data_IF_796188411283
#
_entry.id   IF_796188411283
#
_cell.length_a   1.000
_cell.length_b   1.000
_cell.length_c   1.000
_cell.angle_alpha   90.00
_cell.angle_beta   90.00
_cell.angle_gamma   90.00
#
_symmetry.space_group_name_H-M   'P 1'
#
loop_
_entity.id
_entity.type
_entity.pdbx_description
1 polymer ?
#
# COMPACT_ATOMS: atom_id res chain seq x y z
N UNK A 1 30.62 -20.80 -45.59
CA UNK A 1 29.29 -20.42 -45.17
C UNK A 1 28.32 -21.96 -44.95
N UNK A 2 28.45 -22.96 -45.46
CA UNK A 2 28.04 -24.06 -44.91
C UNK A 2 27.93 -24.40 -43.96
N UNK A 3 29.54 -24.52 -43.49
CA UNK A 3 29.98 -25.04 -42.33
C UNK A 3 29.43 -24.27 -40.91
N UNK A 4 29.42 -23.03 -41.21
CA UNK A 4 29.08 -22.38 -40.23
C UNK A 4 27.67 -22.67 -39.89
N UNK A 5 26.45 -22.60 -40.64
CA UNK A 5 25.34 -23.19 -40.60
C UNK A 5 25.59 -24.27 -39.90
N UNK A 6 26.41 -25.40 -40.07
CA UNK A 6 25.83 -26.27 -39.55
C UNK A 6 26.78 -26.81 -38.20
N UNK A 7 27.51 -25.94 -38.23
CA UNK A 7 28.02 -25.40 -36.37
C UNK A 7 26.94 -24.85 -35.13
N UNK A 8 26.27 -24.07 -36.32
CA UNK A 8 25.18 -23.48 -35.48
C UNK A 8 23.91 -24.00 -35.25
N UNK A 9 24.01 -24.92 -36.53
CA UNK A 9 22.60 -26.04 -35.76
C UNK A 9 22.65 -27.03 -35.19
N UNK A 10 24.08 -27.62 -34.65
CA UNK A 10 24.78 -28.31 -33.95
C UNK A 10 24.40 -28.11 -32.41
N UNK A 11 24.97 -26.47 -32.07
CA UNK A 11 25.21 -25.62 -30.49
C UNK A 11 23.65 -25.09 -30.23
N UNK A 12 22.26 -24.63 -31.26
CA UNK A 12 21.29 -23.96 -31.00
C UNK A 12 20.71 -25.82 -30.97
N UNK A 13 20.74 -27.57 -30.67
CA UNK A 13 20.66 -28.27 -30.49
C UNK A 13 20.79 -28.50 -28.48
N UNK A 14 21.58 -28.46 -28.66
CA UNK A 14 22.75 -28.73 -27.11
C UNK A 14 22.20 -27.17 -25.86
N UNK A 15 21.33 -26.39 -26.18
CA UNK A 15 20.84 -25.50 -25.49
C UNK A 15 19.18 -25.72 -24.88
N UNK A 16 18.75 -27.14 -24.09
CA UNK A 16 17.15 -26.94 -23.95
C UNK A 16 16.80 -25.75 -23.15
N UNK A 17 16.59 -24.40 -24.41
CA UNK A 17 15.83 -23.37 -24.08
C UNK A 17 14.76 -23.37 -23.73
N UNK A 18 13.86 -24.71 -23.89
CA UNK A 18 12.87 -24.87 -22.94
C UNK A 18 12.28 -24.98 -21.89
N UNK A 19 13.57 -25.96 -21.15
CA UNK A 19 13.79 -26.38 -19.68
C UNK A 19 14.29 -24.81 -18.91
N UNK A 20 14.86 -23.84 -19.43
CA UNK A 20 15.52 -22.74 -18.63
C UNK A 20 14.71 -21.95 -19.15
N UNK A 21 13.65 -21.84 -19.79
CA UNK A 21 12.50 -21.02 -20.06
C UNK A 21 11.42 -21.40 -19.18
N UNK A 22 11.02 -22.79 -18.50
CA UNK A 22 10.13 -23.24 -17.64
C UNK A 22 10.36 -22.84 -16.28
N UNK A 23 11.70 -22.41 -15.70
CA UNK A 23 12.34 -22.35 -14.57
C UNK A 23 12.14 -20.61 -14.62
N UNK A 24 12.53 -19.65 -15.73
CA UNK A 24 12.41 -18.55 -15.47
C UNK A 24 10.73 -18.26 -15.75
N UNK A 25 9.83 -18.59 -16.34
CA UNK A 25 8.65 -18.59 -16.53
C UNK A 25 8.19 -18.92 -14.95
N UNK A 26 8.10 -19.85 -14.03
CA UNK A 26 8.35 -20.56 -13.08
C UNK A 26 8.55 -19.12 -12.13
N UNK A 27 9.51 -18.38 -12.02
CA UNK A 27 9.98 -17.71 -11.15
C UNK A 27 9.02 -16.62 -11.25
N UNK A 28 9.23 -15.91 -12.36
CA UNK A 28 8.58 -14.81 -12.61
C UNK A 28 7.01 -15.46 -12.36
N UNK A 29 6.24 -15.78 -12.37
CA UNK A 29 4.50 -16.27 -11.77
C UNK A 29 4.43 -16.05 -10.34
N UNK A 30 5.52 -16.75 -9.70
CA UNK A 30 5.67 -16.90 -8.32
C UNK A 30 5.89 -15.44 -8.01
N UNK A 31 6.85 -14.65 -8.48
CA UNK A 31 6.77 -13.43 -8.04
C UNK A 31 5.57 -12.33 -7.87
N UNK A 32 5.38 -12.59 -9.27
CA UNK A 32 4.02 -11.78 -9.83
C UNK A 32 2.45 -12.43 -8.75
N UNK A 33 2.60 -13.28 -8.79
CA UNK A 33 1.42 -13.38 -7.57
C UNK A 33 2.07 -13.18 -5.87
N UNK A 34 3.29 -13.27 -5.87
CA UNK A 34 3.31 -13.02 -4.03
C UNK A 34 3.26 -10.94 -4.10
N UNK A 35 3.40 -10.69 -5.72
CA UNK A 35 3.29 -9.00 -5.40
C UNK A 35 1.66 -8.56 -5.54
N UNK A 36 0.77 -9.68 -5.83
CA UNK A 36 -0.66 -9.45 -6.10
C UNK A 36 -0.90 -9.87 -4.14
N UNK A 37 -0.50 -10.89 -3.94
CA UNK A 37 -0.86 -11.05 -2.40
C UNK A 37 -0.39 -9.92 -1.14
N UNK A 38 0.85 -9.51 -1.81
CA UNK A 38 1.31 -8.53 -0.51
C UNK A 38 0.66 -7.07 -1.05
N UNK A 39 -0.03 -7.38 -1.75
CA UNK A 39 -0.94 -5.70 -1.70
C UNK A 39 -1.78 -5.02 -0.53
N UNK A 40 -1.32 -4.47 -0.10
CA UNK A 40 -2.01 -3.94 1.31
C UNK A 40 -3.66 -3.62 1.44
N UNK A 41 -3.97 -4.33 0.98
CA UNK A 41 -5.64 -4.04 1.21
C UNK A 41 -6.23 -3.26 2.73
N UNK A 42 -7.03 -1.83 2.52
CA UNK A 42 -7.34 -1.34 3.70
C UNK A 42 -8.62 -2.32 4.20
N UNK A 43 -9.27 -2.91 3.74
CA UNK A 43 -10.38 -3.56 4.07
C UNK A 43 -10.82 -4.27 5.31
N UNK A 44 -9.66 -4.66 5.65
CA UNK A 44 -9.64 -5.57 7.62
C UNK A 44 -9.71 -4.64 8.06
N UNK A 45 -8.36 -3.66 7.75
CA UNK A 45 -8.27 -2.19 9.17
C UNK A 45 -9.74 -2.06 8.87
N UNK A 46 -9.69 -1.46 8.34
CA UNK A 46 -11.15 -0.40 7.68
C UNK A 46 -12.31 -1.37 8.68
N UNK A 47 -12.70 -2.35 8.21
CA UNK A 47 -13.80 -3.24 8.60
C UNK A 47 -13.76 -3.44 10.26
N UNK A 48 -12.64 -3.69 10.85
CA UNK A 48 -11.92 -3.96 12.14
C UNK A 48 -11.97 -2.43 12.68
N UNK A 49 -11.66 -1.06 12.56
CA UNK A 49 -11.81 -0.23 12.94
C UNK A 49 -13.35 0.36 13.24
N UNK A 50 -14.05 0.21 12.01
CA UNK A 50 -15.89 0.09 11.86
C UNK A 50 -16.49 -0.13 13.18
N UNK A 51 -15.85 -1.69 13.73
CA UNK A 51 -16.03 -2.79 14.50
C UNK A 51 -16.12 -2.19 16.20
N UNK A 52 -14.97 -1.87 16.53
CA UNK A 52 -14.46 -1.14 17.23
C UNK A 52 -14.51 0.47 18.16
N UNK A 53 -14.55 1.38 16.92
CA UNK A 53 -14.81 2.68 17.39
C UNK A 53 -16.39 3.05 16.91
N UNK A 54 -17.04 2.65 18.41
CA UNK A 54 -17.97 3.09 18.32
C UNK A 54 -18.76 4.94 18.34
N UNK A 55 -19.97 4.73 17.94
CA UNK A 55 -20.31 6.33 18.62
C UNK A 55 -21.15 6.49 16.96
N UNK A 56 -21.96 7.31 17.33
CA UNK A 56 -22.96 7.92 15.71
C UNK A 56 -22.94 9.61 16.27
N UNK A 57 -22.31 10.14 17.04
CA UNK A 57 -21.98 11.65 17.16
C UNK A 57 -20.94 11.99 15.84
N UNK A 58 -21.13 12.99 15.54
CA UNK A 58 -20.41 13.78 14.08
C UNK A 58 -18.53 13.69 14.56
N UNK A 59 -18.47 13.28 15.90
CA UNK A 59 -16.98 13.42 16.14
C UNK A 59 -16.41 12.17 15.96
N UNK A 60 -17.07 10.96 16.45
CA UNK A 60 -17.09 9.81 16.22
C UNK A 60 -16.99 8.98 14.61
N UNK A 61 -18.11 9.75 13.97
CA UNK A 61 -17.41 9.57 12.60
C UNK A 61 -16.51 10.24 11.89
N UNK A 62 -16.28 11.47 12.27
CA UNK A 62 -14.98 12.20 11.76
C UNK A 62 -13.98 11.33 11.94
N UNK A 63 -13.89 10.83 13.47
CA UNK A 63 -12.92 9.87 13.68
C UNK A 63 -12.38 8.47 12.98
N UNK A 64 -13.34 7.83 12.54
CA UNK A 64 -13.32 7.00 11.00
C UNK A 64 -13.02 7.19 10.10
N UNK A 65 -13.71 8.13 9.55
CA UNK A 65 -13.12 8.98 8.33
C UNK A 65 -11.59 8.96 7.84
N UNK A 66 -11.27 10.00 9.14
CA UNK A 66 -9.92 10.32 9.26
C UNK A 66 -8.75 9.25 9.06
N UNK A 67 -9.16 8.15 10.33
CA UNK A 67 -7.97 6.91 10.01
C UNK A 67 -8.63 6.33 8.96
N UNK A 68 -9.51 6.16 8.38
CA UNK A 68 -9.83 5.77 6.10
C UNK A 68 -8.57 6.47 5.68
N UNK A 69 -9.17 7.51 5.54
CA UNK A 69 -8.29 8.96 4.95
C UNK A 69 -6.76 8.41 5.02
N UNK A 70 -6.48 8.50 5.90
CA UNK A 70 -4.64 8.50 6.44
C UNK A 70 -4.46 6.95 5.96
N UNK A 71 -5.16 6.03 6.37
CA UNK A 71 -4.61 4.52 5.65
C UNK A 71 -5.01 4.58 3.84
N UNK A 72 -5.44 4.75 3.14
CA UNK A 72 -5.72 4.96 1.79
C UNK A 72 -4.64 6.09 1.05
N UNK A 73 -4.16 7.02 2.16
CA UNK A 73 -3.00 8.09 1.42
C UNK A 73 -2.25 7.11 1.36
N UNK A 74 -1.44 6.58 2.76
CA UNK A 74 -0.21 5.86 3.00
C UNK A 74 -0.30 4.17 1.67
N UNK A 75 -1.70 3.80 1.43
CA UNK A 75 -1.70 3.14 0.43
C UNK A 75 -1.45 3.64 -1.14
N UNK A 76 -1.74 4.76 -1.30
CA UNK A 76 -1.47 5.93 -2.27
C UNK A 76 -0.02 6.35 -2.38
N UNK A 77 0.41 6.27 -1.89
CA UNK A 77 1.72 6.56 -1.61
C UNK A 77 2.86 5.10 -2.17
N UNK A 78 2.35 4.13 -1.22
CA UNK A 78 3.12 3.00 -1.68
C UNK A 78 3.19 2.24 -2.90
N UNK A 79 1.70 2.46 -3.39
CA UNK A 79 1.14 2.45 -4.50
C UNK A 79 2.10 3.26 -6.21
N UNK A 80 1.77 4.25 -5.70
CA UNK A 80 2.49 5.25 -6.49
C UNK A 80 3.99 5.28 -6.82
N UNK A 81 5.01 4.53 -5.73
CA UNK A 81 5.95 4.33 -5.61
C UNK A 81 6.72 3.27 -7.07
N UNK A 82 5.45 2.24 -7.02
CA UNK A 82 5.51 0.64 -7.42
C UNK A 82 4.30 0.60 -8.79
N UNK A 83 3.68 1.68 -8.60
CA UNK A 83 3.25 1.34 -10.39
C UNK A 83 2.65 2.85 -11.11
N UNK A 84 3.17 2.53 -12.39
CA UNK A 84 3.21 3.98 -12.95
C UNK A 84 1.83 4.57 -12.91
N UNK A 85 0.79 3.35 -13.60
CA UNK A 85 -0.76 3.83 -12.97
C UNK A 85 -1.34 4.82 -12.48
N UNK A 86 -0.97 4.19 -10.93
CA UNK A 86 -1.44 5.21 -9.65
C UNK A 86 -0.36 6.26 -9.66
N UNK A 87 1.07 6.29 -10.32
CA UNK A 87 1.76 7.81 -10.40
C UNK A 87 1.30 8.54 -11.42
N UNK A 88 0.44 7.78 -12.98
CA UNK A 88 -0.03 9.08 -13.71
C UNK A 88 -1.16 9.06 -13.16
N UNK A 89 -1.97 8.94 -12.14
CA UNK A 89 -2.92 9.25 -11.90
C UNK A 89 -2.97 10.40 -10.68
N UNK A 90 -2.23 9.87 -9.85
CA UNK A 90 -1.73 11.43 -8.87
C UNK A 90 0.01 11.33 -8.94
N UNK A 91 0.14 12.54 -9.84
CA UNK A 91 1.51 12.74 -9.98
C UNK A 91 2.03 13.81 -8.78
N UNK A 92 1.47 14.43 -8.22
CA UNK A 92 1.75 15.37 -7.01
C UNK A 92 0.93 14.83 -5.98
N UNK A 93 1.17 15.83 -4.60
CA UNK A 93 0.51 15.58 -3.84
C UNK A 93 -0.68 16.22 -3.69
N UNK A 94 -0.41 17.54 -4.57
CA UNK A 94 -1.81 18.13 -4.88
C UNK A 94 -3.19 17.67 -5.59
N UNK A 95 -2.68 16.32 -6.45
CA UNK A 95 -3.48 15.51 -7.08
C UNK A 95 -4.11 14.53 -6.21
N UNK A 96 -3.34 14.57 -5.02
CA UNK A 96 -4.05 13.90 -3.45
C UNK A 96 -4.90 14.20 -2.68
N UNK A 97 -4.57 15.70 -2.35
CA UNK A 97 -5.76 16.50 -2.15
C UNK A 97 -6.81 16.69 -2.97
N UNK A 98 -6.97 17.28 -4.10
CA UNK A 98 -7.38 17.87 -5.29
C UNK A 98 -8.66 16.47 -4.95
N UNK A 99 -8.30 14.61 -4.90
CA UNK A 99 -8.97 14.23 -5.21
C UNK A 99 -9.65 13.53 -3.17
N UNK A 100 -9.87 14.52 -2.36
CA UNK A 100 -10.08 14.36 -1.50
C UNK A 100 -9.19 13.44 -0.18
N UNK A 101 -8.64 12.64 -0.37
CA UNK A 101 -7.87 12.01 0.38
C UNK A 101 -7.25 12.76 1.91
N UNK A 102 -6.54 13.83 1.33
CA UNK A 102 -6.05 14.36 2.63
C UNK A 102 -6.49 15.91 2.63
N UNK A 103 -6.74 16.51 3.55
CA UNK A 103 -6.27 18.41 3.23
C UNK A 103 -5.15 19.04 3.18
N UNK A 104 -5.39 20.32 2.66
CA UNK A 104 -4.02 21.35 2.41
C UNK A 104 -3.40 21.23 3.48
N UNK A 105 -3.87 21.55 4.73
CA UNK A 105 -3.46 21.52 5.75
C UNK A 105 -2.59 20.04 6.24
N UNK A 106 -3.09 18.91 6.02
CA UNK A 106 -2.46 17.90 6.18
C UNK A 106 -0.99 17.69 4.99
N UNK A 107 -1.00 18.06 3.61
CA UNK A 107 -0.40 17.57 2.85
C UNK A 107 1.09 18.36 3.03
N UNK A 108 0.49 19.88 3.68
CA UNK A 108 1.80 20.87 4.49
C UNK A 108 2.56 20.42 5.82
N UNK A 109 1.72 19.61 6.43
CA UNK A 109 2.26 18.94 7.63
C UNK A 109 3.11 17.64 7.12
N UNK A 110 2.80 16.98 5.79
CA UNK A 110 3.54 15.91 5.74
C UNK A 110 4.86 16.16 4.89
N UNK A 111 4.78 17.75 4.02
CA UNK A 111 6.03 17.92 3.37
C UNK A 111 7.23 18.58 4.44
N UNK A 112 6.54 19.13 5.70
CA UNK A 112 7.35 19.58 6.72
C UNK A 112 8.40 18.15 7.08
N UNK A 113 8.11 17.24 7.36
CA UNK A 113 8.28 15.64 7.59
C UNK A 113 9.81 15.54 7.01
N UNK A 114 10.72 15.71 7.70
CA UNK A 114 12.01 15.86 7.11
C UNK A 114 12.57 14.20 7.16
N UNK A 115 12.40 13.69 5.71
CA UNK A 115 12.83 12.51 5.66
C UNK A 115 13.01 12.25 4.12
N UNK A 116 14.58 11.69 3.63
CA UNK A 116 14.97 11.59 2.55
C UNK A 116 14.21 10.20 1.52
N UNK A 117 13.66 9.47 2.72
CA UNK A 117 12.94 8.57 1.73
C UNK A 117 11.37 8.13 1.59
N UNK A 118 10.94 7.38 0.92
CA UNK A 118 9.80 7.62 0.96
C UNK A 118 8.94 7.47 2.33
N UNK A 119 7.85 8.51 2.71
CA UNK A 119 7.44 8.73 3.91
C UNK A 119 6.13 8.05 4.05
N UNK A 120 5.63 7.20 3.25
CA UNK A 120 4.49 6.15 3.85
C UNK A 120 3.62 6.14 4.61
N UNK A 121 4.86 5.53 5.88
CA UNK A 121 4.29 5.30 7.23
C UNK A 121 3.90 6.32 7.99
N UNK A 122 4.40 7.98 7.38
CA UNK A 122 3.40 9.33 8.14
C UNK A 122 2.57 9.54 8.18
N UNK A 123 0.97 9.17 7.22
CA UNK A 123 -0.35 8.64 7.55
C UNK A 123 -0.75 7.14 8.49
N UNK A 124 0.06 6.79 8.54
CA UNK A 124 0.01 5.33 9.19
C UNK A 124 -0.06 5.55 10.41
N UNK A 125 1.09 6.50 11.16
CA UNK A 125 1.30 7.08 12.14
C UNK A 125 -0.03 8.11 12.47
N UNK A 126 -0.13 8.98 11.96
CA UNK A 126 -1.82 9.69 11.96
C UNK A 126 -3.06 8.47 11.96
N UNK A 127 -3.11 7.61 11.67
CA UNK A 127 -4.08 6.77 11.51
C UNK A 127 -4.20 6.27 13.14
N UNK A 128 -2.93 5.49 13.57
CA UNK A 128 -2.76 5.29 15.03
C UNK A 128 -3.10 6.32 16.03
N UNK A 129 -2.75 7.67 15.82
CA UNK A 129 -2.49 8.60 16.85
C UNK A 129 -3.99 8.90 16.75
N UNK A 130 -5.05 8.84 15.96
CA UNK A 130 -6.73 8.81 15.91
C UNK A 130 -7.09 8.10 16.62
N UNK A 131 -6.78 6.68 16.85
CA UNK A 131 -7.65 5.66 17.57
C UNK A 131 -7.03 5.43 18.92
N UNK A 132 -5.38 6.22 19.14
CA UNK A 132 -4.76 6.14 20.63
C UNK A 132 -6.22 7.28 21.24
N UNK A 133 -6.24 8.33 20.21
CA UNK A 133 -7.29 9.15 20.79
C UNK A 133 -8.77 8.72 21.12
N UNK A 134 -9.48 7.86 20.24
CA UNK A 134 -10.78 7.25 20.30
C UNK A 134 -10.68 6.50 21.62
N UNK A 135 -9.53 5.53 22.13
CA UNK A 135 -9.56 5.05 23.11
C UNK A 135 -9.42 5.57 24.32
N UNK A 136 -8.39 7.04 24.07
CA UNK A 136 -8.81 7.88 25.34
C UNK A 136 -9.75 8.68 26.06
N UNK A 137 -10.70 8.88 24.25
CA UNK A 137 -11.99 9.17 25.10
C UNK A 137 -12.75 7.94 25.33
N UNK A 138 -12.93 7.27 25.41
CA UNK A 138 -13.81 5.97 25.39
C UNK A 138 -14.95 5.44 24.50
N UNK A 139 -14.41 5.88 23.16
CA UNK A 139 -15.13 5.71 22.08
C UNK A 139 -14.06 4.20 21.12
N UNK A 140 -13.37 3.77 21.78
CA UNK A 140 -12.92 2.55 21.73
C UNK A 140 -12.78 2.14 23.42
N UNK A 141 -13.86 0.91 23.21
CA UNK A 141 -14.02 0.84 24.78
C UNK A 141 -12.84 0.08 25.42
N UNK A 142 -12.23 -0.99 25.16
CA UNK A 142 -11.38 -2.17 25.73
C UNK A 142 -9.91 -1.68 24.77
N UNK A 143 -8.86 -1.89 25.67
CA UNK A 143 -7.47 -2.11 24.99
C UNK A 143 -7.09 -3.24 24.29
N UNK A 144 -7.92 -4.02 24.14
CA UNK A 144 -8.39 -5.56 23.08
C UNK A 144 -8.67 -4.78 22.27
N UNK A 145 -9.51 -4.23 21.90
CA UNK A 145 -10.20 -3.40 20.37
C UNK A 145 -9.50 -2.01 19.74
N UNK A 146 -8.62 -1.50 20.55
CA UNK A 146 -7.45 -0.79 20.42
C UNK A 146 -5.75 -1.87 19.57
N UNK A 147 -6.29 -2.93 19.84
CA UNK A 147 -4.94 -4.11 19.55
C UNK A 147 -5.46 -4.62 18.39
N UNK A 148 -6.38 -4.94 18.26
CA UNK A 148 -7.07 -5.68 17.27
C UNK A 148 -7.53 -4.22 15.91
N UNK A 149 -7.43 -3.08 16.37
CA UNK A 149 -7.18 -2.59 15.12
C UNK A 149 -6.07 -2.81 14.82
N UNK A 150 -5.18 -1.84 15.37
CA UNK A 150 -3.65 -1.85 15.09
C UNK A 150 -3.00 -2.81 14.31
N UNK A 151 -3.13 -4.22 14.85
CA UNK A 151 -2.26 -5.67 14.41
C UNK A 151 -2.89 -5.92 13.51
N UNK A 152 -3.69 -5.76 12.87
CA UNK A 152 -4.60 -6.13 11.86
C UNK A 152 -3.74 -6.10 10.42
#
# INVERSE_FOLDING_TARGET
FESIVIELRSASSVIPLSFLLGFYVTFIVQRWWQQFVNVPWPDRTLFVMATYLHGYDDKSRMMRRSVARYVLFGLILICRAVSVSVMKRFPTIDHIVEAGFITKEEAEMYEKVQCRYLKFWVPIMWANQVLVTARREGRIQTDFGLRMVIEV
#
